data_IF_867765763265
#
_entry.id   IF_867765763265
#
_cell.length_a   1.000
_cell.length_b   1.000
_cell.length_c   1.000
_cell.angle_alpha   90.00
_cell.angle_beta   90.00
_cell.angle_gamma   90.00
#
_symmetry.space_group_name_H-M   'P 1'
#
loop_
_entity.id
_entity.type
_entity.pdbx_description
1 polymer ?
#
# COMPACT_ATOMS: atom_id res chain seq x y z
N UNK A 1 12.78 -56.76 -55.79
CA UNK A 1 11.82 -56.29 -54.50
C UNK A 1 12.81 -55.73 -52.99
N UNK A 2 13.53 -55.68 -52.92
CA UNK A 2 14.00 -55.40 -51.46
C UNK A 2 15.05 -53.88 -51.48
N UNK A 3 14.59 -53.04 -52.71
CA UNK A 3 15.10 -51.92 -52.60
C UNK A 3 13.87 -50.86 -52.06
N UNK A 4 12.95 -51.01 -52.57
CA UNK A 4 11.56 -50.25 -52.32
C UNK A 4 11.17 -50.15 -50.36
N UNK A 5 11.53 -51.19 -49.94
CA UNK A 5 10.98 -51.48 -48.35
C UNK A 5 12.29 -50.10 -47.39
N UNK A 6 13.70 -50.23 -47.77
CA UNK A 6 14.71 -49.19 -47.38
C UNK A 6 14.36 -47.96 -47.24
N UNK A 7 13.13 -47.46 -48.44
CA UNK A 7 13.08 -46.10 -48.61
C UNK A 7 11.74 -46.02 -47.92
N UNK A 8 11.32 -46.43 -47.27
CA UNK A 8 9.53 -46.41 -46.55
C UNK A 8 9.70 -46.36 -44.89
N UNK A 9 10.82 -47.00 -44.39
CA UNK A 9 11.58 -46.95 -43.21
C UNK A 9 11.84 -45.79 -43.18
N UNK A 10 13.01 -45.00 -44.00
CA UNK A 10 13.69 -43.56 -43.69
C UNK A 10 12.31 -42.45 -43.64
N UNK A 11 11.50 -42.76 -44.78
CA UNK A 11 10.65 -41.52 -44.04
C UNK A 11 9.42 -41.35 -43.20
N UNK A 12 9.49 -43.02 -42.73
CA UNK A 12 8.27 -42.98 -41.50
C UNK A 12 9.46 -42.28 -40.30
N UNK A 13 10.87 -42.53 -40.18
CA UNK A 13 11.70 -42.14 -39.28
C UNK A 13 12.08 -40.49 -38.80
N UNK A 14 12.02 -40.08 -40.27
CA UNK A 14 12.43 -38.64 -40.17
C UNK A 14 10.97 -37.82 -39.88
N UNK A 15 9.32 -38.43 -40.46
CA UNK A 15 8.22 -37.52 -39.91
C UNK A 15 8.17 -38.07 -38.57
N UNK A 16 8.47 -39.05 -37.68
CA UNK A 16 8.49 -39.28 -36.46
C UNK A 16 9.27 -38.50 -35.49
N UNK A 17 10.42 -38.17 -36.33
CA UNK A 17 11.27 -36.73 -35.34
C UNK A 17 11.00 -35.30 -35.49
N UNK A 18 10.20 -35.21 -36.42
CA UNK A 18 9.44 -33.77 -36.49
C UNK A 18 8.35 -33.71 -36.07
N UNK A 19 7.54 -34.72 -35.62
CA UNK A 19 6.21 -34.44 -34.57
C UNK A 19 6.86 -34.32 -33.19
N UNK A 20 8.03 -34.85 -32.93
CA UNK A 20 8.41 -34.71 -31.74
C UNK A 20 9.34 -33.46 -30.89
N UNK A 21 9.09 -32.68 -32.00
CA UNK A 21 9.63 -30.92 -32.07
C UNK A 21 8.97 -30.06 -31.37
N UNK A 22 7.92 -30.17 -31.66
CA UNK A 22 6.24 -29.30 -31.28
C UNK A 22 6.27 -29.29 -30.01
N UNK A 23 6.90 -29.73 -28.76
CA UNK A 23 6.05 -29.39 -27.52
C UNK A 23 6.59 -28.33 -27.16
N UNK A 24 5.79 -27.23 -27.40
CA UNK A 24 5.73 -25.70 -26.96
C UNK A 24 5.55 -26.21 -25.28
N UNK A 25 6.86 -25.56 -24.51
CA UNK A 25 6.04 -25.57 -23.24
C UNK A 25 5.08 -24.76 -22.91
N UNK A 26 3.75 -25.34 -22.69
CA UNK A 26 2.55 -24.19 -22.42
C UNK A 26 3.24 -23.42 -21.25
N UNK A 27 3.64 -22.16 -21.41
CA UNK A 27 4.08 -21.19 -20.08
C UNK A 27 2.79 -21.81 -19.63
N UNK A 28 3.04 -22.12 -17.66
CA UNK A 28 2.25 -22.36 -16.73
C UNK A 28 1.92 -20.71 -16.87
N UNK A 29 0.44 -20.43 -16.91
CA UNK A 29 -0.26 -19.38 -16.71
C UNK A 29 0.04 -18.93 -15.41
N UNK A 30 0.56 -18.40 -14.69
CA UNK A 30 0.91 -18.21 -13.11
C UNK A 30 -0.67 -17.97 -12.88
N UNK A 31 -1.57 -18.71 -12.14
CA UNK A 31 -2.62 -18.76 -11.48
C UNK A 31 -2.56 -17.22 -10.80
N UNK A 32 -3.32 -16.82 -11.67
CA UNK A 32 -3.23 -15.26 -10.89
C UNK A 32 -4.92 -15.57 -9.83
N UNK A 33 -3.78 -15.71 -8.14
CA UNK A 33 -4.74 -15.65 -7.22
C UNK A 33 -6.04 -15.09 -7.12
N UNK A 34 -7.05 -15.46 -7.84
CA UNK A 34 -8.20 -14.56 -7.63
C UNK A 34 -8.45 -14.08 -6.78
N UNK A 35 -7.87 -12.36 -6.32
CA UNK A 35 -7.71 -12.05 -5.22
C UNK A 35 -9.31 -12.12 -4.55
N UNK A 36 -10.00 -12.66 -3.27
CA UNK A 36 -10.82 -12.49 -3.00
C UNK A 36 -11.10 -11.11 -2.55
N UNK A 37 -12.62 -11.12 -2.93
CA UNK A 37 -13.21 -9.49 -3.00
C UNK A 37 -13.14 -8.94 -1.56
N UNK A 38 -12.90 -7.20 -1.69
CA UNK A 38 -12.83 -6.79 -0.20
C UNK A 38 -14.40 -6.98 0.06
N UNK A 39 -14.38 -7.16 2.04
CA UNK A 39 -15.89 -7.39 1.96
C UNK A 39 -15.74 -6.07 3.57
N UNK A 40 -17.33 -5.37 3.21
CA UNK A 40 -17.27 -4.15 4.28
C UNK A 40 -18.29 -4.22 4.60
N UNK A 41 -18.86 -3.74 5.91
CA UNK A 41 -19.81 -3.99 6.32
C UNK A 41 -20.30 -2.46 7.41
N UNK A 42 -21.46 -1.62 6.66
CA UNK A 42 -21.43 -0.46 7.66
C UNK A 42 -22.31 -0.58 8.47
N UNK A 43 -22.44 -0.14 9.91
CA UNK A 43 -23.22 -0.66 10.53
C UNK A 43 -23.66 0.82 11.56
N UNK A 44 -25.17 1.05 10.93
CA UNK A 44 -25.44 2.37 11.45
C UNK A 44 -26.53 2.26 12.58
N UNK A 45 -26.06 2.95 13.87
CA UNK A 45 -26.86 3.42 14.80
C UNK A 45 -28.27 4.20 14.59
N UNK A 46 -29.74 3.65 14.63
CA UNK A 46 -30.75 4.06 14.43
C UNK A 46 -31.59 4.33 15.69
N UNK A 47 -30.92 4.41 16.96
CA UNK A 47 -31.44 4.34 18.19
C UNK A 47 -32.16 5.87 17.92
N UNK A 48 -33.03 6.18 19.32
CA UNK A 48 -33.61 7.02 19.57
C UNK A 48 -32.88 8.76 19.66
N UNK A 49 -31.48 8.43 19.82
CA UNK A 49 -30.45 9.76 19.98
C UNK A 49 -30.52 10.35 18.67
N UNK A 50 -30.47 9.38 17.71
CA UNK A 50 -30.27 9.64 15.91
C UNK A 50 -31.02 10.90 15.32
N UNK A 51 -31.88 11.33 16.36
CA UNK A 51 -33.39 12.39 16.09
C UNK A 51 -32.67 13.90 16.44
N UNK A 52 -31.73 13.86 17.48
CA UNK A 52 -31.07 14.90 17.97
C UNK A 52 -30.56 15.95 16.51
N UNK A 53 -30.75 17.09 16.44
CA UNK A 53 -30.39 18.29 14.88
C UNK A 53 -29.73 19.19 15.76
N UNK A 54 -28.01 18.54 15.51
CA UNK A 54 -26.56 19.25 16.03
C UNK A 54 -25.82 18.98 14.78
N UNK A 55 -26.20 18.59 13.79
CA UNK A 55 -25.02 17.97 12.59
C UNK A 55 -25.99 19.29 11.57
N UNK A 56 -25.23 20.04 11.24
CA UNK A 56 -25.59 21.30 9.95
C UNK A 56 -26.91 21.77 10.06
N UNK A 57 -27.52 21.86 11.02
CA UNK A 57 -28.82 22.14 11.46
C UNK A 57 -29.82 21.09 11.05
N UNK A 58 -29.11 19.85 10.57
CA UNK A 58 -30.16 18.76 10.18
C UNK A 58 -30.21 17.87 11.44
N UNK A 59 -30.59 16.98 11.49
CA UNK A 59 -30.76 14.97 12.50
C UNK A 59 -29.80 14.75 12.16
N UNK A 60 -28.67 14.04 12.91
CA UNK A 60 -28.19 13.04 13.00
C UNK A 60 -28.22 11.99 11.93
N UNK A 61 -29.38 11.53 11.85
CA UNK A 61 -29.98 10.52 11.02
C UNK A 61 -30.05 10.93 9.47
N UNK A 62 -30.29 12.29 9.35
CA UNK A 62 -30.39 12.73 8.20
C UNK A 62 -28.99 13.32 7.55
N UNK A 63 -28.38 13.42 8.24
CA UNK A 63 -26.53 13.25 7.51
C UNK A 63 -26.20 12.01 7.40
N UNK A 64 -26.64 11.36 8.40
CA UNK A 64 -26.16 9.49 8.04
C UNK A 64 -26.46 9.26 6.63
N UNK A 65 -27.98 9.30 6.47
CA UNK A 65 -28.51 9.17 5.17
C UNK A 65 -28.01 9.41 4.14
N UNK A 66 -27.76 10.71 3.95
CA UNK A 66 -27.14 11.38 3.11
C UNK A 66 -25.59 11.06 2.66
N UNK A 67 -24.76 10.75 3.66
CA UNK A 67 -23.60 10.33 3.48
C UNK A 67 -23.59 8.83 3.32
N UNK A 68 -24.18 7.89 3.54
CA UNK A 68 -24.32 6.52 3.12
C UNK A 68 -25.24 6.69 1.51
N UNK A 69 -25.93 7.46 1.40
CA UNK A 69 -26.16 7.81 -0.25
C UNK A 69 -24.87 8.25 -1.69
N UNK A 70 -24.00 8.83 -0.74
CA UNK A 70 -23.41 8.93 -1.42
C UNK A 70 -21.59 8.58 -1.53
N UNK A 71 -21.78 7.74 -0.49
CA UNK A 71 -20.82 6.15 -0.64
C UNK A 71 -21.11 5.51 -1.47
N UNK A 72 -22.41 5.05 -1.22
CA UNK A 72 -22.91 4.07 -2.06
C UNK A 72 -23.09 4.42 -3.54
N UNK A 73 -23.28 5.67 -4.23
CA UNK A 73 -22.62 5.72 -5.32
C UNK A 73 -21.06 5.70 -5.65
N UNK A 74 -20.34 6.01 -4.64
CA UNK A 74 -18.88 6.05 -4.84
C UNK A 74 -18.06 4.43 -4.63
N UNK A 75 -18.76 4.00 -4.22
CA UNK A 75 -18.28 2.94 -3.91
C UNK A 75 -17.97 1.53 -4.64
N UNK A 76 -16.73 0.99 -5.21
CA UNK A 76 -16.12 0.47 -6.48
C UNK A 76 -16.90 -1.08 -6.45
N UNK A 77 -17.01 -1.48 -7.91
CA UNK A 77 -17.49 -2.63 -8.20
C UNK A 77 -17.05 -4.27 -7.40
N UNK A 78 -15.96 -4.18 -6.95
CA UNK A 78 -14.91 -4.95 -6.68
C UNK A 78 -15.44 -5.26 -5.05
N UNK A 79 -15.81 -3.88 -4.26
CA UNK A 79 -16.39 -4.18 -3.24
C UNK A 79 -17.54 -4.80 -2.89
N UNK A 80 -17.71 -6.00 -1.81
CA UNK A 80 -18.97 -6.62 -1.00
C UNK A 80 -18.88 -5.46 -0.35
N UNK A 81 -20.11 -5.03 -0.38
CA UNK A 81 -20.80 -4.26 0.73
C UNK A 81 -22.17 -4.53 1.34
N UNK A 82 -21.98 -4.64 3.16
CA UNK A 82 -23.34 -5.01 3.21
C UNK A 82 -23.42 -3.51 4.25
N UNK A 83 -24.96 -3.60 4.60
CA UNK A 83 -25.40 -2.71 5.74
C UNK A 83 -26.15 -4.02 7.15
N UNK A 84 -25.98 -3.32 8.22
CA UNK A 84 -26.44 -3.50 9.22
C UNK A 84 -26.91 -2.45 9.95
N UNK A 85 -28.15 -2.38 10.84
CA UNK A 85 -28.67 -1.41 11.50
C UNK A 85 -28.42 -2.19 13.10
N UNK A 86 -28.72 -1.02 13.83
CA UNK A 86 -28.71 -1.17 15.81
C UNK A 86 -29.99 -0.31 16.13
N UNK A 87 -31.15 -1.04 16.68
CA UNK A 87 -31.61 0.01 17.42
C UNK A 87 -33.11 0.85 16.47
N UNK A 88 -33.38 0.25 15.56
CA UNK A 88 -34.14 0.58 14.12
C UNK A 88 -35.38 -0.14 14.44
N UNK A 89 -35.81 -1.59 14.95
CA UNK A 89 -36.86 -1.98 15.04
C UNK A 89 -37.97 -2.41 16.17
N UNK A 90 -37.19 -2.57 16.86
CA UNK A 90 -37.38 -2.21 18.32
C UNK A 90 -38.29 -0.93 19.68
N UNK A 91 -39.37 -0.08 19.40
CA UNK A 91 -39.47 1.06 20.11
C UNK A 91 -39.95 1.27 21.50
N UNK A 92 -39.73 0.18 22.09
CA UNK A 92 -40.40 -0.35 23.37
C UNK A 92 -39.26 -0.31 24.66
N UNK A 93 -40.17 -0.15 25.47
CA UNK A 93 -38.73 -0.06 27.11
C UNK A 93 -38.83 -0.93 27.62
N UNK A 94 -38.88 -2.32 26.68
CA UNK A 94 -38.45 -3.60 27.44
C UNK A 94 -36.73 -3.54 27.00
N UNK A 95 -35.51 -3.48 27.88
CA UNK A 95 -34.19 -3.51 27.99
C UNK A 95 -33.88 -4.54 27.24
N UNK A 96 -34.69 -6.15 27.79
CA UNK A 96 -33.99 -7.17 26.92
C UNK A 96 -34.20 -7.41 25.67
N UNK A 97 -35.11 -7.06 25.03
CA UNK A 97 -35.79 -6.96 23.50
C UNK A 97 -35.07 -5.97 22.96
N UNK A 98 -35.05 -4.65 23.95
CA UNK A 98 -34.61 -3.67 23.08
C UNK A 98 -33.01 -3.92 22.47
N UNK A 99 -32.15 -4.64 23.27
CA UNK A 99 -30.60 -5.19 23.21
C UNK A 99 -30.41 -6.11 22.64
N UNK A 100 -31.61 -6.58 21.62
CA UNK A 100 -31.18 -8.13 21.17
C UNK A 100 -31.74 -7.31 19.19
N UNK A 101 -31.96 -6.13 19.35
CA UNK A 101 -32.36 -4.88 17.90
C UNK A 101 -31.70 -4.90 17.18
N UNK A 102 -30.75 -5.84 16.50
CA UNK A 102 -29.83 -5.60 15.10
C UNK A 102 -30.35 -6.07 13.72
N UNK A 103 -30.37 -5.69 12.83
CA UNK A 103 -30.81 -6.67 11.67
C UNK A 103 -29.83 -6.02 10.57
N UNK A 104 -29.77 -7.00 9.49
CA UNK A 104 -29.11 -7.42 8.20
C UNK A 104 -30.08 -6.20 7.50
N UNK A 105 -29.57 -4.52 7.42
CA UNK A 105 -30.59 -4.10 6.43
C UNK A 105 -30.20 -4.38 4.99
N UNK A 106 -29.05 -4.35 4.24
CA UNK A 106 -29.23 -5.21 3.10
C UNK A 106 -27.21 -5.84 3.38
N UNK A 107 -27.65 -7.15 2.90
CA UNK A 107 -26.79 -8.56 2.85
C UNK A 107 -25.46 -7.82 1.75
N UNK A 108 -24.18 -8.61 2.62
CA UNK A 108 -23.07 -8.55 1.97
C UNK A 108 -22.82 -9.15 0.56
N UNK A 109 -22.25 -8.41 -0.41
CA UNK A 109 -22.28 -9.02 -1.77
C UNK A 109 -21.90 -7.98 -2.53
N UNK A 110 -22.55 -8.18 -3.92
CA UNK A 110 -21.73 -7.06 -5.22
C UNK A 110 -22.98 -6.43 -4.59
N UNK A 111 -22.89 -4.76 -4.95
CA UNK A 111 -23.73 -3.84 -4.37
C UNK A 111 -24.80 -3.73 -5.59
N UNK A 112 -25.93 -3.95 -5.64
CA UNK A 112 -26.94 -3.10 -5.99
C UNK A 112 -27.61 -1.59 -5.22
N UNK A 113 -26.77 -0.57 -5.66
CA UNK A 113 -26.91 0.96 -5.28
C UNK A 113 -28.37 1.37 -5.16
N UNK A 114 -29.28 0.94 -6.02
CA UNK A 114 -30.85 1.20 -5.74
C UNK A 114 -31.26 0.88 -4.47
N UNK A 115 -31.24 -1.05 -4.50
CA UNK A 115 -31.94 -1.74 -3.59
C UNK A 115 -31.03 -0.95 -2.38
N UNK A 116 -29.84 -0.99 -2.31
CA UNK A 116 -29.24 -0.02 -0.74
C UNK A 116 -30.13 0.94 -0.55
N UNK A 117 -30.28 2.27 -1.26
CA UNK A 117 -30.36 3.27 -0.89
C UNK A 117 -31.49 3.45 -0.40
N UNK A 118 -32.65 2.38 -1.10
CA UNK A 118 -33.79 2.13 -0.60
C UNK A 118 -34.45 1.72 0.42
N UNK A 119 -33.19 0.70 0.92
CA UNK A 119 -33.62 0.19 2.29
C UNK A 119 -32.98 1.07 3.58
N UNK A 120 -32.12 2.33 3.12
CA UNK A 120 -31.45 3.17 3.99
C UNK A 120 -32.31 3.93 3.65
N UNK A 121 -33.05 4.54 2.98
CA UNK A 121 -34.20 5.78 3.10
C UNK A 121 -35.10 5.78 3.65
N UNK A 122 -35.75 4.16 4.08
CA UNK A 122 -36.53 3.68 5.06
C UNK A 122 -36.20 3.91 6.51
N UNK A 123 -35.32 3.74 6.97
CA UNK A 123 -34.75 4.16 8.44
C UNK A 123 -35.56 5.53 9.10
N UNK A 124 -35.83 4.73 10.29
CA UNK A 124 -36.36 6.25 11.48
C UNK A 124 -35.88 5.62 12.57
N UNK A 125 -35.25 6.48 13.44
CA UNK A 125 -34.26 6.31 14.81
C UNK A 125 -35.31 6.05 15.70
N UNK A 126 -35.34 4.99 16.64
CA UNK A 126 -36.05 4.16 16.93
C UNK A 126 -36.12 3.84 18.75
N UNK A 127 -35.16 2.97 18.58
CA UNK A 127 -34.94 1.94 19.90
C UNK A 127 -33.75 2.71 20.82
N UNK A 128 -32.84 1.48 21.34
CA UNK A 128 -32.08 1.15 22.13
C UNK A 128 -30.17 1.15 21.36
N UNK A 129 -29.45 1.09 22.28
CA UNK A 129 -27.82 1.37 21.24
C UNK A 129 -27.16 -0.31 21.67
N UNK A 130 -27.52 -1.44 21.19
CA UNK A 130 -27.08 -2.17 21.58
C UNK A 130 -25.27 -2.59 20.44
N UNK A 131 -24.27 -1.63 20.57
CA UNK A 131 -23.36 -1.65 19.68
C UNK A 131 -23.07 -3.06 20.20
N UNK A 132 -22.12 -3.69 21.10
CA UNK A 132 -21.71 -5.53 21.30
C UNK A 132 -22.32 -6.42 20.37
N UNK A 133 -23.80 -6.43 20.77
CA UNK A 133 -24.43 -7.44 19.93
C UNK A 133 -24.42 -7.17 18.48
N UNK A 134 -24.40 -5.74 18.05
CA UNK A 134 -24.28 -5.56 16.46
C UNK A 134 -23.14 -6.06 15.76
N UNK A 135 -21.82 -5.75 16.59
CA UNK A 135 -20.48 -5.94 16.31
C UNK A 135 -20.13 -7.19 16.17
N UNK A 136 -21.07 -8.09 16.93
CA UNK A 136 -20.71 -9.38 16.89
C UNK A 136 -21.40 -10.22 15.48
N UNK A 137 -22.87 -9.79 15.14
CA UNK A 137 -23.31 -10.10 14.47
C UNK A 137 -22.68 -9.69 12.93
N UNK A 138 -22.36 -8.24 12.66
CA UNK A 138 -21.73 -7.93 11.67
C UNK A 138 -20.06 -8.53 11.27
N UNK A 139 -19.30 -8.67 12.49
CA UNK A 139 -18.24 -9.83 12.47
C UNK A 139 -18.48 -11.34 11.63
N UNK A 140 -19.83 -11.91 11.80
CA UNK A 140 -20.40 -13.26 11.59
C UNK A 140 -21.08 -12.96 10.06
N UNK A 141 -21.44 -12.03 9.58
CA UNK A 141 -21.99 -11.38 8.46
C UNK A 141 -20.94 -11.14 7.19
N UNK A 142 -19.16 -11.12 7.80
CA UNK A 142 -18.21 -10.58 7.34
C UNK A 142 -17.71 -12.17 7.31
N UNK A 143 -18.28 -13.62 8.12
CA UNK A 143 -17.29 -14.63 7.46
C UNK A 143 -17.07 -15.04 6.11
N UNK A 144 -15.68 -15.60 5.81
CA UNK A 144 -15.61 -16.66 5.05
C UNK A 144 -14.56 -15.63 4.01
N UNK A 145 -13.97 -16.43 2.86
CA UNK A 145 -12.95 -15.57 2.00
C UNK A 145 -11.58 -15.56 2.81
N UNK A 146 -10.46 -15.09 1.72
CA UNK A 146 -9.57 -14.95 2.12
C UNK A 146 -9.31 -12.80 2.10
N UNK A 147 -10.66 -12.37 1.39
CA UNK A 147 -9.77 -10.81 1.56
C UNK A 147 -10.27 -10.03 2.70
N UNK A 148 -9.33 -8.48 2.29
CA UNK A 148 -9.86 -7.83 3.33
C UNK A 148 -11.48 -7.52 3.85
N UNK A 149 -11.20 -7.47 5.31
CA UNK A 149 -13.10 -7.19 5.89
C UNK A 149 -12.53 -5.87 6.56
N UNK A 150 -13.72 -5.43 6.90
CA UNK A 150 -14.01 -4.12 7.37
C UNK A 150 -15.19 -3.97 7.83
N UNK A 151 -15.38 -3.42 8.99
CA UNK A 151 -16.91 -3.08 9.97
C UNK A 151 -16.55 -1.35 9.95
N UNK A 152 -17.68 -0.53 10.03
CA UNK A 152 -17.68 0.70 9.47
C UNK A 152 -18.61 1.10 11.00
N UNK A 153 -18.33 1.22 11.92
CA UNK A 153 -19.57 1.93 12.64
C UNK A 153 -20.12 3.23 12.92
N UNK A 154 -21.23 3.27 13.04
CA UNK A 154 -21.34 4.79 12.84
C UNK A 154 -22.26 5.15 14.35
N UNK A 155 -22.04 5.59 15.13
CA UNK A 155 -22.68 6.10 16.33
C UNK A 155 -23.12 7.07 16.77
N UNK A 156 -23.76 7.86 17.27
CA UNK A 156 -24.03 8.83 18.38
C UNK A 156 -23.97 8.52 19.64
N UNK A 157 -24.28 7.67 20.18
CA UNK A 157 -23.89 6.98 21.58
C UNK A 157 -23.52 6.02 22.02
N UNK A 158 -23.39 6.15 23.59
CA UNK A 158 -22.54 4.87 24.36
C UNK A 158 -23.91 3.51 23.90
N UNK A 159 -23.19 2.06 24.46
CA UNK A 159 -23.84 1.13 24.12
C UNK A 159 -24.78 1.31 26.04
N UNK A 160 -25.79 0.70 25.72
CA UNK A 160 -27.39 0.87 26.55
C UNK A 160 -27.54 -0.58 26.99
N UNK A 161 -26.66 -1.42 26.29
CA UNK A 161 -27.27 -2.86 26.45
C UNK A 161 -26.25 -4.13 26.99
N UNK A 162 -26.16 -3.82 28.11
CA UNK A 162 -25.04 -4.61 28.85
C UNK A 162 -25.50 -6.14 29.59
N UNK A 163 -25.09 -7.30 29.37
CA UNK A 163 -23.48 -7.01 30.19
C UNK A 163 -22.43 -6.89 29.25
N UNK A 164 -22.92 -7.27 27.79
CA UNK A 164 -21.59 -7.24 26.70
C UNK A 164 -21.08 -5.79 26.49
N UNK A 165 -19.84 -5.50 27.16
CA UNK A 165 -19.12 -4.67 26.84
C UNK A 165 -18.70 -4.42 25.36
N UNK A 166 -19.35 -3.15 24.47
CA UNK A 166 -18.75 -3.43 23.20
C UNK A 166 -16.88 -3.69 22.80
N UNK A 167 -15.74 -3.27 24.00
CA UNK A 167 -14.73 -3.00 23.78
C UNK A 167 -14.34 -4.44 23.82
N UNK A 168 -14.55 -5.26 24.68
CA UNK A 168 -14.16 -6.59 25.04
C UNK A 168 -15.05 -7.33 23.76
N UNK A 169 -16.21 -7.15 23.03
CA UNK A 169 -16.35 -7.88 22.03
C UNK A 169 -15.49 -7.76 21.01
N UNK A 170 -15.13 -6.28 21.29
CA UNK A 170 -13.95 -5.78 19.56
C UNK A 170 -13.06 -6.96 19.76
N UNK A 171 -11.94 -6.56 21.17
CA UNK A 171 -11.04 -7.23 21.36
C UNK A 171 -11.04 -9.32 21.23
N UNK A 172 -12.37 -9.80 21.16
CA UNK A 172 -13.24 -11.02 21.12
C UNK A 172 -12.87 -11.30 19.94
N UNK A 173 -13.08 -10.30 18.75
CA UNK A 173 -13.47 -9.89 17.52
C UNK A 173 -11.92 -10.70 17.09
N UNK A 174 -10.97 -9.41 17.21
CA UNK A 174 -9.91 -9.59 17.08
C UNK A 174 -8.88 -10.93 17.02
N UNK A 175 -9.19 -11.31 18.57
CA UNK A 175 -8.44 -12.39 18.87
C UNK A 175 -8.65 -14.01 18.01
N UNK A 176 -10.03 -13.83 17.31
CA UNK A 176 -10.38 -15.21 16.39
C UNK A 176 -9.56 -14.87 15.25
N UNK A 177 -8.23 -13.71 15.02
CA UNK A 177 -7.35 -13.93 14.00
C UNK A 177 -7.93 -13.79 12.45
N UNK A 178 -9.09 -13.63 12.13
CA UNK A 178 -9.76 -13.45 11.04
C UNK A 178 -9.64 -12.14 10.26
N UNK A 179 -8.45 -10.98 10.52
CA UNK A 179 -8.47 -10.21 9.90
C UNK A 179 -9.10 -9.28 9.40
N UNK A 180 -10.18 -9.10 10.29
CA UNK A 180 -10.99 -8.37 10.44
C UNK A 180 -10.84 -6.66 11.40
N UNK A 181 -10.95 -5.69 10.43
CA UNK A 181 -11.08 -4.45 11.48
C UNK A 181 -12.13 -3.53 11.13
N UNK A 182 -12.02 -2.85 13.08
CA UNK A 182 -13.26 -2.00 13.06
C UNK A 182 -12.95 -0.74 13.25
N UNK A 183 -13.09 0.24 11.89
CA UNK A 183 -13.32 1.19 12.56
C UNK A 183 -14.68 2.38 13.04
N UNK A 184 -14.42 3.35 13.54
CA UNK A 184 -15.48 3.61 14.31
C UNK A 184 -16.05 5.16 14.28
N UNK A 185 -17.11 5.87 13.92
CA UNK A 185 -17.54 7.21 14.01
C UNK A 185 -18.21 7.69 14.70
N UNK A 186 -17.59 8.70 15.25
CA UNK A 186 -18.62 8.92 16.41
C UNK A 186 -19.59 10.56 15.95
N UNK A 187 -20.92 10.54 16.02
CA UNK A 187 -21.36 11.70 15.94
C UNK A 187 -21.89 12.62 16.93
N UNK A 188 -20.88 13.81 17.10
CA UNK A 188 -21.05 14.83 18.02
C UNK A 188 -20.64 14.09 19.37
N UNK A 189 -19.99 13.36 19.63
CA UNK A 189 -19.61 12.36 20.73
C UNK A 189 -19.56 12.71 21.68
N UNK A 190 -20.14 13.07 23.09
CA UNK A 190 -19.78 13.01 24.25
C UNK A 190 -18.38 12.40 24.95
N UNK A 191 -17.45 12.90 25.65
CA UNK A 191 -16.69 12.22 26.27
C UNK A 191 -16.54 10.54 26.04
N UNK A 192 -17.42 10.26 27.21
CA UNK A 192 -17.90 8.27 27.39
C UNK A 192 -17.91 7.83 25.96
N UNK A 193 -18.70 8.18 24.85
CA UNK A 193 -18.55 7.73 23.84
C UNK A 193 -17.79 7.90 23.14
N UNK A 194 -16.79 8.92 23.23
CA UNK A 194 -15.39 8.91 22.14
C UNK A 194 -14.83 7.79 22.95
N UNK A 195 -14.35 7.61 24.15
CA UNK A 195 -13.90 6.53 24.69
C UNK A 195 -14.19 5.00 24.78
N UNK A 196 -15.41 5.26 24.46
CA UNK A 196 -16.10 3.80 24.20
C UNK A 196 -15.40 3.49 22.72
N UNK A 197 -15.89 4.16 21.67
CA UNK A 197 -15.44 3.97 20.58
C UNK A 197 -14.28 4.13 19.64
N UNK A 198 -13.21 4.90 20.31
CA UNK A 198 -12.31 4.37 20.04
C UNK A 198 -11.30 3.28 20.60
N UNK A 199 -12.08 2.69 21.79
CA UNK A 199 -11.36 1.34 22.60
C UNK A 199 -11.78 0.11 21.38
N UNK A 200 -13.11 0.43 20.82
CA UNK A 200 -13.81 -0.33 20.06
C UNK A 200 -12.59 -0.75 18.75
N UNK A 201 -12.12 0.29 18.16
CA UNK A 201 -11.13 0.98 17.10
C UNK A 201 -9.64 0.11 17.04
N UNK A 202 -9.05 0.74 18.34
CA UNK A 202 -7.95 -0.01 18.57
C UNK A 202 -7.56 -1.47 19.26
N UNK A 203 -8.89 -1.60 19.20
CA UNK A 203 -8.99 -2.98 19.94
C UNK A 203 -8.69 -4.38 18.63
N UNK A 204 -9.00 -3.63 17.13
CA UNK A 204 -8.73 -4.34 15.71
C UNK A 204 -7.54 -3.70 14.79
N UNK A 205 -6.98 -2.46 15.64
CA UNK A 205 -5.90 -1.79 14.47
C UNK A 205 -7.16 -1.01 13.61
N UNK A 206 -8.26 -0.64 13.92
CA UNK A 206 -8.88 0.37 13.40
C UNK A 206 -8.83 1.74 14.15
N UNK A 207 -9.84 2.48 13.68
CA UNK A 207 -9.34 4.04 13.70
C UNK A 207 -10.48 4.45 13.79
N UNK A 208 -10.42 5.65 15.28
CA UNK A 208 -11.95 6.60 15.61
C UNK A 208 -11.48 7.78 14.78
N UNK A 209 -12.89 8.24 14.76
CA UNK A 209 -13.42 9.66 14.07
C UNK A 209 -14.49 10.57 14.49
N UNK A 210 -13.90 11.63 15.51
CA UNK A 210 -15.35 12.63 15.40
C UNK A 210 -15.86 13.10 14.59
N UNK A 211 -17.10 13.37 14.12
CA UNK A 211 -17.68 13.90 13.13
C UNK A 211 -18.54 15.15 13.36
N UNK A 212 -18.29 16.33 13.31
CA UNK A 212 -19.04 17.57 13.47
C UNK A 212 -19.92 18.01 12.80
N UNK A 213 -19.69 17.55 10.95
CA UNK A 213 -20.28 18.09 10.16
C UNK A 213 -20.43 16.76 9.01
N UNK A 214 -21.57 16.89 8.00
CA UNK A 214 -21.96 15.91 6.87
C UNK A 214 -21.24 15.76 6.43
N UNK A 215 -20.30 16.56 5.89
CA UNK A 215 -19.70 16.12 4.74
C UNK A 215 -17.83 15.54 5.27
N UNK A 216 -17.80 16.02 6.61
CA UNK A 216 -16.72 14.74 7.34
C UNK A 216 -17.01 13.48 7.28
N UNK A 217 -18.33 13.40 7.61
CA UNK A 217 -18.60 12.06 7.60
C UNK A 217 -18.94 11.16 6.23
N UNK A 218 -19.19 11.88 5.49
CA UNK A 218 -19.86 11.45 3.69
C UNK A 218 -17.75 10.92 3.20
N UNK A 219 -17.04 12.01 3.56
CA UNK A 219 -15.78 12.02 3.24
C UNK A 219 -15.08 10.37 3.67
N UNK A 220 -15.32 10.54 5.36
CA UNK A 220 -14.55 9.45 6.13
C UNK A 220 -15.22 8.48 5.66
N UNK A 221 -16.18 7.97 5.50
CA UNK A 221 -17.19 6.51 5.32
C UNK A 221 -16.71 6.42 4.13
N UNK A 222 -16.44 7.22 3.04
CA UNK A 222 -15.91 6.64 1.94
C UNK A 222 -14.40 6.62 1.89
N UNK A 223 -13.24 7.29 1.89
CA UNK A 223 -12.27 6.46 2.77
C UNK A 223 -12.07 5.02 3.05
N UNK A 224 -12.75 5.14 4.41
CA UNK A 224 -12.98 3.68 4.92
C UNK A 224 -13.36 2.63 3.75
N UNK A 225 -14.51 2.64 3.23
CA UNK A 225 -15.00 1.56 2.17
C UNK A 225 -13.94 1.87 0.62
N UNK A 226 -12.99 3.10 0.04
CA UNK A 226 -11.77 2.72 -0.45
C UNK A 226 -10.40 1.84 0.24
N UNK A 227 -10.07 2.25 1.43
CA UNK A 227 -9.49 1.24 1.80
C UNK A 227 -9.72 0.18 1.94
N UNK A 228 -11.10 -0.80 2.15
CA UNK A 228 -11.03 -2.21 1.65
C UNK A 228 -10.93 -2.48 0.60
N UNK A 229 -10.98 -1.80 -0.65
CA UNK A 229 -11.23 -2.05 -1.97
C UNK A 229 -9.10 -2.20 -2.07
N UNK A 230 -8.10 -1.29 -1.51
CA UNK A 230 -7.14 -1.60 -1.45
C UNK A 230 -6.07 -3.07 -1.41
N UNK A 231 -5.95 -3.48 -2.46
CA UNK A 231 -5.08 -4.91 -1.92
C UNK A 231 -4.53 -4.86 -1.14
N UNK A 232 -4.56 -5.87 -0.15
CA UNK A 232 -3.65 -6.28 1.03
C UNK A 232 -2.68 -6.96 0.17
N UNK A 233 -1.77 -6.35 -0.10
CA UNK A 233 -0.32 -7.37 -0.97
C UNK A 233 0.25 -7.72 0.07
N UNK A 234 -0.03 -9.14 0.00
CA UNK A 234 0.92 -10.14 1.08
C UNK A 234 1.89 -10.46 0.47
N UNK A 235 3.29 -9.91 1.56
CA UNK A 235 4.83 -10.14 0.96
C UNK A 235 5.08 -11.40 0.32
N UNK A 236 5.53 -11.79 -0.24
CA UNK A 236 5.99 -12.82 -1.05
C UNK A 236 7.49 -12.87 -0.65
N UNK A 237 7.85 -14.09 -0.27
CA UNK A 237 9.36 -14.51 0.02
C UNK A 237 10.38 -14.58 -1.25
N UNK A 238 11.31 -13.44 -0.93
CA UNK A 238 12.38 -13.94 -1.97
C UNK A 238 13.51 -13.91 -1.65
N UNK A 239 13.92 -14.48 -1.94
CA UNK A 239 15.77 -15.38 -1.69
C UNK A 239 17.03 -14.18 -2.36
N UNK A 240 17.45 -13.15 -2.16
CA UNK A 240 17.92 -12.23 -2.32
C UNK A 240 19.80 -12.98 -2.49
N UNK A 241 20.30 -12.89 -3.64
CA UNK A 241 21.18 -13.52 -3.49
C UNK A 241 23.13 -12.22 -3.04
N UNK A 242 23.86 -13.32 -3.00
CA UNK A 242 25.07 -12.60 -2.95
C UNK A 242 25.36 -11.12 -3.75
N UNK A 243 25.31 -12.04 -4.73
CA UNK A 243 25.80 -10.91 -6.23
C UNK A 243 25.03 -10.37 -7.35
N UNK A 244 24.61 -10.07 -7.93
CA UNK A 244 23.48 -8.81 -9.36
C UNK A 244 23.80 -10.45 -9.79
N UNK A 245 24.69 -11.33 -10.84
CA UNK A 245 24.75 -12.17 -11.87
C UNK A 245 23.58 -13.38 -11.26
N UNK A 246 24.02 -13.75 -10.07
CA UNK A 246 23.17 -14.82 -9.31
C UNK A 246 21.00 -14.71 -8.41
N UNK A 247 21.13 -13.35 -9.08
CA UNK A 247 19.70 -12.57 -8.16
C UNK A 247 18.90 -12.74 -8.84
N UNK A 248 17.21 -13.30 -7.78
CA UNK A 248 16.53 -13.87 -8.65
C UNK A 248 15.73 -12.17 -9.41
N UNK A 249 14.78 -12.29 -10.42
CA UNK A 249 14.55 -11.46 -10.95
C UNK A 249 13.45 -11.23 -10.25
N UNK A 250 12.72 -10.10 -10.02
CA UNK A 250 11.40 -9.73 -9.67
C UNK A 250 10.48 -8.78 -10.12
N UNK A 251 9.41 -9.16 -9.86
CA UNK A 251 8.55 -8.19 -10.70
C UNK A 251 7.71 -6.86 -9.47
N UNK A 252 6.94 -5.88 -10.07
CA UNK A 252 5.88 -5.10 -8.89
C UNK A 252 5.36 -5.76 -8.01
N UNK A 253 5.96 -5.19 -6.78
CA UNK A 253 5.52 -6.11 -5.81
C UNK A 253 6.20 -6.16 -3.99
N UNK A 254 5.69 -6.68 -3.40
CA UNK A 254 6.17 -6.50 -1.85
C UNK A 254 6.86 -7.90 -1.60
N UNK A 255 7.98 -7.99 -0.92
CA UNK A 255 8.87 -9.09 -1.05
C UNK A 255 9.25 -8.92 0.48
N UNK A 256 9.63 -10.09 1.32
CA UNK A 256 10.64 -10.46 1.89
C UNK A 256 11.57 -11.39 2.08
N UNK A 257 12.54 -11.31 2.85
CA UNK A 257 13.56 -11.83 2.79
C UNK A 257 14.20 -11.64 4.25
N UNK A 258 15.82 -12.19 4.56
CA UNK A 258 16.24 -12.08 5.47
C UNK A 258 17.99 -11.99 5.05
N UNK A 259 18.70 -11.14 6.12
CA UNK A 259 19.60 -10.11 5.70
C UNK A 259 20.57 -10.84 6.83
N UNK A 260 21.72 -11.89 6.31
CA UNK A 260 22.75 -12.35 7.65
C UNK A 260 23.16 -11.24 7.91
N UNK A 261 23.81 -10.68 9.12
CA UNK A 261 24.75 -9.64 9.93
C UNK A 261 25.68 -9.15 8.25
N UNK A 262 26.08 -8.30 7.85
CA UNK A 262 27.23 -7.46 6.95
C UNK A 262 27.22 -8.67 5.67
N UNK A 263 25.96 -9.42 5.44
CA UNK A 263 25.72 -9.57 3.70
C UNK A 263 25.03 -8.45 3.15
N UNK A 264 25.45 -8.74 2.08
CA UNK A 264 24.63 -7.87 0.72
C UNK A 264 23.51 -8.71 0.17
N UNK A 265 22.12 -7.86 0.11
CA UNK A 265 21.45 -8.87 -0.58
C UNK A 265 20.94 -7.83 -1.97
N UNK A 266 20.90 -8.90 -2.80
CA UNK A 266 20.49 -8.86 -4.59
C UNK A 266 19.79 -9.11 -5.59
N UNK A 267 19.10 -8.51 -6.22
CA UNK A 267 17.65 -8.37 -7.26
C UNK A 267 17.99 -8.37 -8.11
N UNK A 268 17.28 -8.61 -9.25
CA UNK A 268 16.96 -7.76 -10.33
C UNK A 268 15.88 -7.29 -10.85
N UNK A 269 15.47 -6.17 -11.44
CA UNK A 269 14.38 -5.56 -12.20
C UNK A 269 14.19 -5.19 -13.52
N UNK A 270 13.12 -5.54 -14.38
CA UNK A 270 13.45 -5.46 -15.53
C UNK A 270 12.87 -4.02 -16.22
N UNK A 271 13.14 -3.19 -16.29
CA UNK A 271 13.06 -1.86 -16.55
C UNK A 271 12.84 -1.46 -18.29
N UNK A 272 11.54 -1.21 -19.14
CA UNK A 272 11.87 -0.75 -20.15
C UNK A 272 11.75 0.76 -20.26
N UNK A 273 12.24 1.15 -21.46
CA UNK A 273 12.01 2.62 -21.62
C UNK A 273 10.85 3.48 -21.25
N UNK A 274 10.95 4.71 -20.77
CA UNK A 274 9.62 5.26 -20.67
C UNK A 274 9.26 4.42 -19.18
N UNK A 275 9.55 3.78 -18.68
CA UNK A 275 9.25 3.36 -17.11
C UNK A 275 9.97 3.71 -16.26
N UNK A 276 9.63 3.83 -14.83
CA UNK A 276 9.96 4.31 -13.81
C UNK A 276 10.14 3.20 -12.65
N UNK A 277 11.11 3.04 -12.11
CA UNK A 277 11.35 1.92 -11.04
C UNK A 277 12.05 2.45 -10.30
N UNK A 278 10.63 2.29 -8.81
CA UNK A 278 10.46 2.90 -7.51
C UNK A 278 10.80 1.55 -6.66
N UNK A 279 11.74 2.03 -5.80
CA UNK A 279 12.51 0.60 -4.58
C UNK A 279 12.61 1.33 -3.61
N UNK A 280 12.31 0.68 -2.12
CA UNK A 280 12.34 0.95 -0.94
C UNK A 280 12.26 -0.31 -0.05
N UNK A 281 13.08 -0.43 0.76
CA UNK A 281 13.50 -1.37 2.08
C UNK A 281 13.71 -1.18 3.17
N UNK A 282 13.02 -1.60 4.05
CA UNK A 282 12.82 -1.76 5.58
C UNK A 282 13.63 -2.50 6.33
N UNK A 283 14.50 -2.90 6.56
CA UNK A 283 15.19 -3.60 8.44
C UNK A 283 14.74 -3.46 9.18
N UNK A 284 14.15 -4.28 9.71
CA UNK A 284 13.86 -4.37 11.56
C UNK A 284 14.74 -5.09 11.97
N UNK A 285 15.20 -4.89 13.47
CA UNK A 285 15.92 -5.48 14.62
C UNK A 285 14.99 -6.51 14.94
N UNK A 286 14.55 -8.23 14.91
CA UNK A 286 13.85 -8.71 15.75
C UNK A 286 15.06 -9.56 16.56
N UNK A 287 16.05 -8.99 17.26
CA UNK A 287 16.88 -9.02 18.22
C UNK A 287 17.49 -7.97 18.52
N UNK A 288 18.61 -8.12 19.74
CA UNK A 288 19.69 -6.72 19.68
C UNK A 288 20.65 -6.62 19.28
N UNK A 289 20.82 -5.53 18.78
CA UNK A 289 21.80 -4.87 17.89
C UNK A 289 22.44 -4.53 18.27
N UNK A 290 23.98 -3.77 17.89
CA UNK A 290 24.51 -2.89 18.29
C UNK A 290 24.59 -1.41 17.96
N UNK A 291 24.51 -0.86 18.60
CA UNK A 291 24.13 0.75 18.24
C UNK A 291 24.87 1.47 17.28
N UNK A 292 24.61 2.17 16.00
CA UNK A 292 25.57 2.31 14.76
C UNK A 292 25.01 1.28 13.59
N UNK A 293 24.35 1.53 12.89
CA UNK A 293 23.77 0.39 11.50
C UNK A 293 23.17 1.60 10.52
N UNK A 294 23.41 1.01 9.57
CA UNK A 294 22.45 1.84 8.31
C UNK A 294 22.01 1.06 7.40
N UNK A 295 21.07 1.55 6.79
CA UNK A 295 20.47 0.44 5.43
C UNK A 295 20.84 1.07 4.38
N UNK A 296 21.47 0.66 2.91
CA UNK A 296 21.81 1.61 1.55
C UNK A 296 21.01 0.78 0.83
N UNK A 297 20.12 1.30 0.11
CA UNK A 297 19.28 0.93 -1.39
C UNK A 297 20.11 1.29 -2.20
N UNK A 298 20.66 0.48 -3.55
CA UNK A 298 21.20 1.52 -4.46
C UNK A 298 20.76 0.58 -5.39
N UNK A 299 21.03 1.30 -7.12
CA UNK A 299 20.62 0.57 -8.53
C UNK A 299 22.00 0.85 -8.90
N UNK A 300 22.06 -0.29 -9.96
CA UNK A 300 23.37 -0.37 -10.40
C UNK A 300 22.80 -1.52 -11.88
N UNK A 301 23.44 -1.40 -13.17
CA UNK A 301 24.07 -1.77 -13.99
C UNK A 301 24.08 -3.55 -13.83
N UNK A 302 23.66 -4.27 -14.90
CA UNK A 302 24.27 -5.63 -14.62
C UNK A 302 25.72 -6.04 -14.59
N UNK A 303 26.72 -4.82 -15.01
CA UNK A 303 28.11 -4.65 -15.15
C UNK A 303 28.56 -3.93 -13.97
N UNK A 304 27.92 -3.49 -12.84
CA UNK A 304 28.00 -2.85 -11.51
C UNK A 304 28.24 -1.53 -11.62
N UNK A 305 27.56 -0.64 -12.62
CA UNK A 305 27.68 0.77 -12.50
C UNK A 305 26.99 1.57 -11.61
N UNK A 306 26.84 1.74 -10.93
CA UNK A 306 25.89 2.64 -10.01
C UNK A 306 24.99 3.59 -11.04
N UNK A 307 24.07 3.37 -10.69
CA UNK A 307 22.38 4.06 -11.70
C UNK A 307 22.07 5.05 -10.65
N UNK A 308 21.44 4.97 -9.27
CA UNK A 308 21.21 6.16 -8.40
C UNK A 308 20.96 5.36 -7.21
N UNK A 309 21.23 5.70 -6.29
CA UNK A 309 21.84 5.78 -4.88
C UNK A 309 20.53 5.96 -4.01
N UNK A 310 19.72 5.42 -3.29
CA UNK A 310 18.86 5.82 -2.05
C UNK A 310 20.02 6.58 -0.84
N UNK A 311 19.37 7.64 -0.35
CA UNK A 311 20.00 8.46 0.95
C UNK A 311 19.88 7.06 2.16
N UNK A 312 21.27 6.88 2.75
CA UNK A 312 21.45 5.88 3.61
C UNK A 312 20.88 6.60 4.96
N UNK A 313 19.83 5.57 5.55
CA UNK A 313 18.91 5.74 6.43
C UNK A 313 19.87 4.91 7.67
N UNK A 314 19.91 5.36 8.83
CA UNK A 314 20.12 4.59 9.94
C UNK A 314 20.56 5.54 11.06
N UNK A 315 20.65 5.81 12.84
CA UNK A 315 20.63 6.62 13.83
C UNK A 315 21.01 5.73 14.74
N UNK A 316 21.01 4.24 14.80
CA UNK A 316 20.81 3.36 15.71
C UNK A 316 20.03 3.91 16.95
N UNK A 317 18.96 4.62 16.61
CA UNK A 317 17.75 5.03 17.48
C UNK A 317 16.51 4.22 17.60
N UNK A 318 16.13 3.62 16.18
CA UNK A 318 15.08 2.88 15.90
C UNK A 318 14.95 1.48 15.59
N UNK A 319 14.28 0.77 15.97
CA UNK A 319 14.19 -0.64 15.73
C UNK A 319 13.64 -1.12 13.80
N UNK A 320 13.53 0.17 13.30
CA UNK A 320 13.30 0.01 11.59
C UNK A 320 13.89 1.07 11.10
N UNK A 321 14.50 0.72 9.88
CA UNK A 321 15.30 1.74 9.07
C UNK A 321 14.68 1.43 7.86
N UNK A 322 14.04 2.99 7.40
CA UNK A 322 13.63 2.28 5.99
C UNK A 322 14.56 3.44 4.87
N UNK A 323 14.76 2.84 3.77
CA UNK A 323 15.25 3.84 2.66
C UNK A 323 14.67 3.53 1.58
N UNK A 324 14.72 4.33 0.46
CA UNK A 324 14.01 4.02 -1.05
C UNK A 324 14.62 4.74 -2.37
N UNK A 325 14.40 4.20 -3.34
CA UNK A 325 15.14 5.42 -4.64
C UNK A 325 14.19 5.07 -5.55
N UNK A 326 14.51 6.33 -6.42
CA UNK A 326 13.63 6.40 -7.73
C UNK A 326 14.42 6.36 -8.81
N UNK A 327 14.42 5.58 -9.94
CA UNK A 327 15.05 5.73 -11.32
C UNK A 327 13.87 5.63 -12.78
N UNK A 328 13.68 7.07 -13.16
CA UNK A 328 13.18 7.56 -13.90
C UNK A 328 14.10 6.91 -15.18
N UNK A 329 13.63 5.66 -15.94
CA UNK A 329 14.31 5.64 -17.63
C UNK A 329 13.97 6.01 -18.54
N UNK A 330 15.09 7.31 -19.35
CA UNK A 330 14.07 8.05 -20.55
C UNK A 330 13.92 7.52 -21.37
N UNK A 331 12.54 7.64 -22.10
CA UNK A 331 12.04 7.12 -23.47
C UNK A 331 12.93 6.75 -24.54
N UNK A 332 12.65 5.63 -25.24
CA UNK A 332 13.15 5.93 -26.61
C UNK A 332 12.55 6.07 -27.62
N UNK A 333 13.18 6.29 -28.77
CA UNK A 333 12.32 6.43 -30.09
C UNK A 333 11.79 4.75 -30.83
N UNK A 334 12.66 4.36 -30.09
CA UNK A 334 12.60 2.63 -30.52
C UNK A 334 11.59 2.09 -29.88
N UNK A 335 10.44 1.73 -29.90
CA UNK A 335 8.87 1.39 -29.29
C UNK A 335 9.24 -0.31 -28.87
N UNK A 336 10.35 -0.73 -29.55
CA UNK A 336 10.86 -2.37 -29.28
C UNK A 336 11.79 -2.73 -28.64
N UNK A 337 12.37 -1.30 -28.03
CA UNK A 337 13.94 -1.23 -27.38
C UNK A 337 13.53 -2.27 -25.69
N UNK A 338 14.61 -2.91 -25.65
CA UNK A 338 14.66 -4.24 -24.27
C UNK A 338 14.60 -3.46 -23.44
N UNK A 339 14.06 -4.32 -22.54
CA UNK A 339 14.20 -4.05 -21.03
C UNK A 339 15.49 -3.69 -20.77
N UNK A 340 15.90 -3.25 -19.75
CA UNK A 340 16.99 -3.49 -19.40
C UNK A 340 17.51 -4.00 -17.76
N UNK A 341 17.74 -4.93 -17.51
CA UNK A 341 17.97 -5.45 -16.20
C UNK A 341 18.98 -4.58 -15.02
N UNK A 342 17.82 -3.66 -14.16
CA UNK A 342 18.69 -3.63 -13.23
C UNK A 342 18.75 -4.49 -11.83
N UNK A 343 19.80 -3.76 -11.52
CA UNK A 343 20.36 -4.85 -9.98
C UNK A 343 19.84 -3.67 -8.97
N UNK A 344 19.14 -3.74 -7.73
CA UNK A 344 18.91 -3.59 -6.53
C UNK A 344 19.68 -4.57 -5.88
N UNK A 345 20.60 -3.63 -5.23
CA UNK A 345 21.81 -3.26 -3.93
C UNK A 345 21.20 -3.53 -2.64
N UNK A 346 20.69 -3.93 -1.51
CA UNK A 346 20.47 -3.62 -0.18
C UNK A 346 21.84 -4.26 0.57
N UNK A 347 22.14 -2.83 1.18
CA UNK A 347 23.29 -3.21 2.22
C UNK A 347 23.26 -2.52 3.42
N UNK A 348 23.17 -3.23 4.29
CA UNK A 348 23.51 -3.06 5.86
C UNK A 348 24.53 -3.57 6.48
N UNK A 349 24.91 -2.41 7.86
CA UNK A 349 25.83 -2.36 8.52
C UNK A 349 25.19 -3.16 10.04
N UNK A 350 24.38 -3.89 10.12
CA UNK A 350 24.13 -4.49 11.12
C UNK A 350 24.74 -5.71 11.95
N UNK A 351 25.14 -5.39 13.07
CA UNK A 351 26.18 -6.26 13.62
C UNK A 351 25.41 -6.53 15.20
N UNK A 352 25.76 -7.93 15.42
CA UNK A 352 25.30 -8.61 17.00
C UNK A 352 26.43 -8.23 18.25
N UNK A 353 25.54 -7.86 19.28
CA UNK A 353 26.48 -7.83 19.73
C UNK A 353 27.03 -9.51 20.79
N UNK A 354 27.94 -9.48 21.70
CA UNK A 354 28.41 -10.73 21.79
C UNK A 354 27.37 -11.75 22.36
N UNK A 355 27.14 -12.57 22.36
CA UNK A 355 26.31 -13.39 22.94
C UNK A 355 24.79 -13.68 22.19
N UNK A 356 24.71 -12.75 21.01
CA UNK A 356 23.50 -12.71 20.02
C UNK A 356 23.72 -13.51 19.11
N UNK A 357 22.95 -14.41 19.10
CA UNK A 357 22.59 -15.09 17.48
C UNK A 357 22.57 -14.45 16.19
N UNK A 358 23.80 -14.53 15.42
CA UNK A 358 23.78 -13.90 14.30
C UNK A 358 22.35 -14.38 12.85
N UNK A 359 22.22 -15.75 13.23
CA UNK A 359 21.00 -16.41 12.26
C UNK A 359 19.98 -16.84 12.76
N UNK A 360 19.28 -16.91 12.51
CA UNK A 360 18.93 -16.46 10.73
C UNK A 360 18.82 -14.79 10.74
N UNK A 361 19.41 -14.89 9.84
CA UNK A 361 19.45 -13.17 9.27
C UNK A 361 18.36 -12.01 9.60
N UNK A 362 18.39 -10.92 9.64
CA UNK A 362 17.43 -9.86 10.09
C UNK A 362 16.30 -10.03 9.07
N UNK A 363 14.83 -9.68 9.37
CA UNK A 363 13.95 -9.71 8.44
C UNK A 363 14.29 -7.97 7.72
N UNK A 364 14.04 -8.18 5.99
CA UNK A 364 13.94 -7.38 5.67
C UNK A 364 12.63 -7.74 4.62
N UNK A 365 12.00 -6.00 4.05
CA UNK A 365 10.89 -6.16 3.70
C UNK A 365 11.49 -5.16 2.59
N UNK A 366 11.20 -5.65 0.92
CA UNK A 366 11.55 -5.04 -0.14
C UNK A 366 10.55 -4.86 -0.85
N UNK A 367 9.95 -3.02 -1.32
CA UNK A 367 9.08 -3.11 -2.27
C UNK A 367 9.59 -2.56 -3.83
N UNK A 368 8.90 -3.50 -4.59
CA UNK A 368 9.86 -3.03 -6.30
C UNK A 368 8.23 -3.00 -7.05
N UNK A 369 8.45 -1.41 -7.23
CA UNK A 369 7.34 -0.72 -8.43
C UNK A 369 7.94 -0.55 -9.58
N UNK A 370 6.98 -1.17 -10.52
CA UNK A 370 7.96 -0.22 -12.14
C UNK A 370 6.62 0.30 -12.85
N UNK A 371 6.45 1.51 -12.69
CA UNK A 371 5.29 2.45 -13.26
C UNK A 371 5.67 3.58 -14.31
N UNK A 372 4.75 3.48 -15.24
CA UNK A 372 4.87 4.03 -16.74
C UNK A 372 5.85 5.58 -16.05
N UNK A 373 7.03 5.94 -16.56
CA UNK A 373 7.85 6.95 -16.52
C UNK A 373 7.25 8.82 -16.43
N UNK A 374 7.37 9.60 -16.04
CA UNK A 374 6.60 10.63 -16.78
C UNK A 374 7.30 10.96 -17.89
N UNK A 375 6.67 11.82 -18.99
CA UNK A 375 6.98 11.83 -20.08
C UNK A 375 7.99 12.74 -20.67
N UNK A 376 8.58 13.45 -19.36
CA UNK A 376 9.97 14.30 -19.83
C UNK A 376 10.60 14.33 -18.05
N UNK A 377 11.56 12.62 -18.64
CA UNK A 377 12.31 12.74 -17.00
C UNK A 377 13.41 14.02 -17.19
N UNK A 378 13.19 14.96 -16.55
CA UNK A 378 13.81 16.00 -16.59
C UNK A 378 14.28 16.27 -14.63
N UNK A 379 14.29 14.59 -14.15
CA UNK A 379 14.67 14.89 -13.19
C UNK A 379 16.04 14.75 -12.46
N UNK A 380 16.65 15.34 -11.61
CA UNK A 380 18.29 15.69 -11.57
C UNK A 380 19.11 14.58 -11.56
N UNK A 381 18.56 13.49 -11.10
CA UNK A 381 19.09 12.35 -11.01
C UNK A 381 19.86 11.93 -12.56
N UNK A 382 19.92 12.45 -13.65
CA UNK A 382 20.66 11.98 -14.94
C UNK A 382 21.63 12.73 -14.88
N UNK A 383 23.16 11.59 -14.60
CA UNK A 383 24.38 12.23 -14.37
C UNK A 383 24.81 12.27 -15.25
N UNK A 384 24.48 13.14 -15.93
CA UNK A 384 24.99 13.90 -16.84
C UNK A 384 25.25 15.90 -17.16
N UNK A 385 26.10 16.34 -17.08
CA UNK A 385 26.48 18.06 -17.17
C UNK A 385 25.34 18.70 -17.57
N UNK A 386 24.40 17.94 -18.69
CA UNK A 386 22.96 18.68 -19.14
C UNK A 386 23.30 19.93 -19.26
N UNK A 387 22.91 20.73 -18.85
CA UNK A 387 22.82 22.38 -19.53
C UNK A 387 24.39 22.91 -18.40
N UNK A 388 24.86 21.95 -17.83
CA UNK A 388 25.83 22.75 -16.91
C UNK A 388 27.54 23.05 -17.73
N UNK A 389 27.28 21.93 -19.12
CA UNK A 389 28.59 22.04 -20.20
C UNK A 389 28.41 23.94 -20.53
N UNK A 390 26.83 24.43 -21.02
CA UNK A 390 27.11 25.74 -21.19
C UNK A 390 27.38 26.75 -19.70
N UNK A 391 27.16 26.78 -18.74
CA UNK A 391 27.58 27.21 -17.47
C UNK A 391 29.02 27.30 -17.36
N UNK A 392 30.16 25.79 -17.24
CA UNK A 392 31.62 25.80 -17.66
C UNK A 392 31.59 26.68 -18.83
N UNK A 393 31.42 26.79 -20.00
CA UNK A 393 31.64 27.54 -21.16
C UNK A 393 31.61 28.65 -20.74
N UNK A 394 30.25 29.43 -19.85
CA UNK A 394 30.37 30.58 -19.78
C UNK A 394 31.42 30.85 -18.64
N UNK A 395 31.63 30.33 -17.42
CA UNK A 395 32.70 30.50 -16.25
C UNK A 395 33.77 30.60 -17.12
N UNK A 396 34.14 29.87 -17.95
CA UNK A 396 35.85 29.74 -18.70
C UNK A 396 35.73 30.74 -19.99
N UNK A 397 34.38 31.46 -20.62
CA UNK A 397 34.60 32.69 -21.16
C UNK A 397 34.71 33.93 -19.97
N UNK A 398 34.31 33.70 -19.38
CA UNK A 398 34.51 34.79 -18.32
C UNK A 398 35.81 35.38 -17.75
N UNK A 399 36.18 34.04 -17.26
CA UNK A 399 37.33 34.10 -16.61
C UNK A 399 38.60 34.72 -18.10
N UNK A 400 38.31 34.10 -18.88
CA UNK A 400 39.20 34.42 -20.33
C UNK A 400 39.20 35.92 -20.14
N UNK A 401 37.69 36.71 -20.35
CA UNK A 401 37.62 38.14 -20.61
C UNK A 401 38.32 38.95 -19.33
N UNK A 402 38.03 38.80 -18.54
CA UNK A 402 38.42 39.07 -17.38
C UNK A 402 40.17 38.89 -16.90
N UNK A 403 40.69 37.82 -17.61
CA UNK A 403 42.20 37.90 -17.44
C UNK A 403 42.80 38.78 -18.78
N UNK A 404 42.33 38.85 -19.99
CA UNK A 404 42.73 40.25 -21.18
C UNK A 404 42.40 41.33 -20.50
N UNK A 405 41.10 41.40 -19.94
CA UNK A 405 41.15 42.73 -19.13
C UNK A 405 42.03 43.20 -18.22
N UNK A 406 42.47 42.19 -17.42
CA UNK A 406 43.59 42.76 -16.49
C UNK A 406 44.57 42.41 -16.90
N UNK A 407 45.02 42.22 -17.59
CA UNK A 407 46.06 42.00 -18.81
C UNK A 407 46.76 43.16 -19.44
N UNK A 408 45.67 43.61 -20.27
CA UNK A 408 45.32 44.90 -21.17
C UNK A 408 45.47 46.50 -19.89
N UNK A 409 44.80 46.34 -18.60
CA UNK A 409 44.77 47.38 -17.61
C UNK A 409 46.55 47.42 -16.89
N UNK A 410 46.68 46.50 -17.04
CA UNK A 410 48.24 46.25 -16.40
C UNK A 410 49.44 46.58 -17.27
N UNK A 411 49.30 46.37 -18.24
CA UNK A 411 49.75 46.95 -19.17
C UNK A 411 50.16 48.82 -19.36
N UNK A 412 48.88 49.10 -18.46
CA UNK A 412 48.64 50.51 -18.83
C UNK A 412 48.85 51.49 -17.28
N UNK A 413 48.84 50.28 -16.46
CA UNK A 413 49.93 51.15 -15.04
C UNK A 413 51.37 51.07 -15.02
N UNK A 414 51.76 50.05 -15.85
CA UNK A 414 53.68 49.65 -16.47
C UNK A 414 53.92 51.08 -17.24
N UNK A 415 53.48 51.09 -18.14
CA UNK A 415 53.59 52.87 -18.79
C UNK A 415 53.36 54.45 -18.21
N UNK A 416 52.55 53.70 -16.97
CA UNK A 416 52.49 55.13 -16.36
C UNK A 416 53.66 55.82 -15.21
N UNK A 417 54.54 54.65 -14.60
CA UNK A 417 55.59 54.43 -13.95
C UNK A 417 56.90 54.50 -14.61
N UNK A 418 57.45 54.90 -16.14
CA UNK A 418 58.55 54.66 -16.71
C UNK A 418 58.35 56.35 -16.94
N UNK A 419 57.73 57.30 -16.93
CA UNK A 419 57.87 58.99 -17.20
C UNK A 419 58.32 59.52 -16.00
N UNK A 420 58.68 59.41 -14.91
CA UNK A 420 59.45 60.34 -14.09
C UNK A 420 61.45 59.97 -13.89
#
# INVERSE_FOLDING_TARGET
>A
MIRRQRLAVGVCALLAALAAGLTFPTAAAADETEQAAPKVELVLDVSGSMRTRDIDGGTRMAAAKQAFDDVLDATPQDVELGIRTLGANYPGNDRKEGCKDTAQLYPVGPLDRTDAKTAVATLQPTGWTPIGPALLKAAGDLDGGSGTRRIVLISDGEDTCQPLDPCEVAREIAAKGIGLTIDTLGLVPDSKTRDQLSCIADATGGTYTSVQHKEELTDRVGQLVHRAADPVVTPVAASGAGQCTSAPTLKSGLYTDRAAFGQQRWYKVDVKPGQELRASVSVADDRAVNPSYGVLLRAVTAKGREIVRGEAAGTGRTDMISTGLRYPKPSSDDDNAPAETVCLEVAHSFSAPAGVKSTPGLPLELTVDVVSGPDQAHDVASFGLGRGWWLLGTLVLIGFLAGVLWGWLSRWRVAIWRTN
#
